data_IF_967241492665
#
_entry.id   IF_967241492665
#
_cell.length_a   1.000
_cell.length_b   1.000
_cell.length_c   1.000
_cell.angle_alpha   90.00
_cell.angle_beta   90.00
_cell.angle_gamma   90.00
#
_symmetry.space_group_name_H-M   'P 1'
#
loop_
_entity.id
_entity.type
_entity.pdbx_description
1 polymer ?
#
# COMPACT_ATOMS: atom_id res chain seq x y z
N UNK A 1 60.55 -9.41 19.19
CA UNK A 1 58.77 -8.96 19.37
C UNK A 1 58.32 -8.14 18.33
N UNK A 2 57.53 -8.69 17.57
CA UNK A 2 56.98 -8.24 16.34
C UNK A 2 55.07 -8.19 16.49
N UNK A 3 54.96 -6.81 16.20
CA UNK A 3 53.93 -6.04 16.21
C UNK A 3 53.00 -6.87 14.71
N UNK A 4 51.50 -7.42 15.02
CA UNK A 4 51.08 -7.74 14.24
C UNK A 4 49.86 -6.46 13.94
N UNK A 5 49.88 -5.81 12.78
CA UNK A 5 49.11 -5.02 12.63
C UNK A 5 47.62 -5.33 12.00
N UNK A 6 46.57 -5.27 12.61
CA UNK A 6 45.09 -5.30 12.35
C UNK A 6 44.99 -3.84 11.56
N UNK A 7 44.61 -4.65 10.51
CA UNK A 7 44.06 -3.70 9.18
C UNK A 7 42.23 -3.81 9.23
N UNK A 8 41.95 -2.66 9.76
CA UNK A 8 40.76 -2.30 9.83
C UNK A 8 39.61 -1.77 8.31
N UNK A 9 39.48 -3.05 7.78
CA UNK A 9 38.66 -2.33 6.63
C UNK A 9 37.32 -2.48 7.00
N UNK A 10 37.10 -0.59 6.75
CA UNK A 10 35.91 0.12 7.02
C UNK A 10 34.77 -0.01 5.68
N UNK A 11 34.19 -1.25 5.61
CA UNK A 11 33.40 -1.11 4.36
C UNK A 11 32.33 -0.02 4.73
N UNK A 12 32.24 0.59 3.83
CA UNK A 12 30.98 2.17 3.86
C UNK A 12 30.22 1.38 2.72
N UNK A 13 28.94 1.10 3.46
CA UNK A 13 27.73 0.57 2.71
C UNK A 13 27.10 1.95 2.76
N UNK A 14 27.36 2.29 1.07
CA UNK A 14 26.28 2.87 0.96
C UNK A 14 24.95 2.83 0.28
N UNK A 15 24.01 2.76 1.65
CA UNK A 15 22.50 2.58 1.17
C UNK A 15 22.54 3.78 0.66
N UNK A 16 21.89 2.54 -0.88
CA UNK A 16 21.24 3.08 -1.84
C UNK A 16 19.82 3.99 -1.74
N UNK A 17 19.76 5.39 -1.75
CA UNK A 17 18.63 5.78 -1.41
C UNK A 17 17.60 5.58 -2.56
N UNK A 18 16.16 5.20 -1.94
CA UNK A 18 14.93 4.61 -2.72
C UNK A 18 14.99 5.98 -3.27
N UNK A 19 14.65 5.22 -4.52
CA UNK A 19 14.42 6.10 -5.97
C UNK A 19 12.68 6.60 -5.61
N UNK A 20 11.77 7.26 -5.81
CA UNK A 20 10.89 7.86 -5.46
C UNK A 20 10.00 7.02 -6.80
N UNK A 21 8.89 5.99 -6.87
CA UNK A 21 8.42 5.11 -7.94
C UNK A 21 7.58 6.12 -8.79
N UNK A 22 8.45 5.65 -9.82
CA UNK A 22 7.88 6.57 -11.18
C UNK A 22 6.66 6.34 -11.43
N UNK A 23 5.41 7.63 -11.30
CA UNK A 23 4.32 7.38 -11.15
C UNK A 23 3.63 8.11 -12.66
N UNK A 24 3.38 7.26 -13.31
CA UNK A 24 2.10 8.26 -14.51
C UNK A 24 1.13 8.50 -14.77
N UNK A 25 -0.24 9.40 -14.73
CA UNK A 25 0.59 10.60 -14.88
C UNK A 25 1.04 11.10 -13.61
N UNK A 26 2.26 11.99 -13.40
CA UNK A 26 3.09 12.63 -12.42
C UNK A 26 2.04 13.00 -11.35
N UNK A 27 2.32 12.47 -9.91
CA UNK A 27 1.21 13.14 -8.99
C UNK A 27 1.26 14.56 -8.45
N UNK A 28 0.27 15.34 -8.46
CA UNK A 28 0.19 16.63 -8.51
C UNK A 28 1.08 17.11 -6.95
N UNK A 29 1.09 16.43 -6.05
CA UNK A 29 2.04 16.22 -4.77
C UNK A 29 2.50 14.73 -4.54
N UNK A 30 3.35 14.63 -4.23
CA UNK A 30 3.88 13.08 -3.70
C UNK A 30 5.19 13.67 -2.43
N UNK A 31 4.87 12.70 -1.29
CA UNK A 31 6.17 12.40 -0.30
C UNK A 31 6.08 10.97 -0.04
N UNK A 32 7.48 10.73 -0.29
CA UNK A 32 7.77 9.32 -0.43
C UNK A 32 8.36 9.21 1.42
N UNK A 33 7.39 8.55 2.36
CA UNK A 33 8.00 8.28 3.64
C UNK A 33 8.95 7.10 3.63
N UNK A 34 9.82 6.89 4.80
CA UNK A 34 10.11 5.95 4.89
C UNK A 34 9.31 4.41 5.02
N UNK A 35 8.04 4.53 5.52
CA UNK A 35 7.06 3.39 5.54
C UNK A 35 6.84 2.70 4.23
N UNK A 36 7.24 1.03 3.80
CA UNK A 36 6.83 0.38 3.22
C UNK A 36 5.28 -0.03 3.43
N UNK A 37 4.31 -0.49 2.68
CA UNK A 37 2.61 -1.30 3.09
C UNK A 37 4.09 -2.59 2.48
N UNK A 38 4.15 -3.53 3.18
CA UNK A 38 4.70 -4.62 3.31
C UNK A 38 3.03 -5.59 2.70
N UNK A 39 3.12 -6.08 1.72
CA UNK A 39 1.82 -6.84 1.36
C UNK A 39 1.84 -8.49 1.41
N UNK A 40 1.51 -8.66 2.98
CA UNK A 40 1.04 -9.95 3.36
C UNK A 40 0.66 -10.82 2.60
N UNK A 41 0.37 -12.49 3.21
CA UNK A 41 -0.06 -13.61 1.77
C UNK A 41 -1.93 -13.01 2.12
N UNK A 42 -2.22 -12.19 3.24
CA UNK A 42 -3.60 -11.78 3.19
C UNK A 42 -3.93 -10.10 3.56
N UNK A 43 -4.34 -9.56 2.69
CA UNK A 43 -4.97 -8.07 2.81
C UNK A 43 -6.46 -8.28 2.91
N UNK A 44 -7.04 -6.91 3.80
CA UNK A 44 -8.25 -6.99 3.71
C UNK A 44 -8.54 -5.32 2.91
N UNK A 45 -9.44 -5.52 2.44
CA UNK A 45 -9.70 -4.05 1.44
C UNK A 45 -11.06 -4.20 2.23
N UNK A 46 -11.09 -2.72 2.93
CA UNK A 46 -12.46 -2.05 3.93
C UNK A 46 -12.57 -1.46 3.15
N UNK A 47 -14.21 -1.56 2.95
CA UNK A 47 -14.97 -0.30 2.21
C UNK A 47 -16.12 -0.09 2.91
N UNK A 48 -16.56 1.41 2.86
CA UNK A 48 -17.83 2.09 4.00
C UNK A 48 -19.21 1.00 3.50
N UNK A 49 -19.99 0.86 4.30
CA UNK A 49 -21.23 -0.03 4.33
C UNK A 49 -22.09 0.81 2.91
N UNK A 50 -22.07 1.96 2.74
CA UNK A 50 -22.60 2.93 2.30
C UNK A 50 -22.03 3.19 0.69
N UNK A 51 -21.19 2.02 0.26
CA UNK A 51 -20.46 2.76 -1.12
C UNK A 51 -21.14 2.37 -1.96
N UNK A 52 -20.94 3.09 -2.89
CA UNK A 52 -21.37 3.71 -4.49
C UNK A 52 -20.86 2.36 -5.07
N UNK A 53 -21.72 1.94 -6.28
CA UNK A 53 -21.04 0.82 -7.48
C UNK A 53 -19.78 1.05 -7.70
N UNK A 54 -19.10 2.48 -7.77
CA UNK A 54 -18.19 2.50 -8.17
C UNK A 54 -16.82 2.82 -7.44
N UNK A 55 -16.68 2.80 -5.86
CA UNK A 55 -16.04 2.41 -4.86
C UNK A 55 -16.29 0.98 -4.59
N UNK A 56 -17.09 -0.05 -4.54
CA UNK A 56 -17.15 -1.36 -4.94
C UNK A 56 -16.51 -2.16 -6.16
N UNK A 57 -16.55 -1.09 -6.99
CA UNK A 57 -15.68 -1.86 -8.30
C UNK A 57 -14.41 -1.60 -8.36
N UNK A 58 -13.92 -0.24 -7.97
CA UNK A 58 -12.28 0.35 -7.39
C UNK A 58 -12.25 -0.75 -6.42
N UNK A 59 -12.57 -1.30 -5.09
CA UNK A 59 -12.18 -2.24 -4.18
C UNK A 59 -12.20 -3.78 -4.85
N UNK A 60 -13.16 -4.20 -5.92
CA UNK A 60 -13.31 -5.54 -6.38
C UNK A 60 -11.63 -5.75 -7.21
N UNK A 61 -11.63 -4.19 -8.40
CA UNK A 61 -10.63 -4.42 -9.19
C UNK A 61 -9.36 -4.54 -8.35
N UNK A 62 -9.40 -3.52 -7.13
CA UNK A 62 -7.71 -3.77 -6.27
C UNK A 62 -7.88 -5.36 -5.56
N UNK A 63 -8.89 -6.08 -5.51
CA UNK A 63 -8.74 -7.40 -5.07
C UNK A 63 -8.03 -8.34 -6.32
N UNK A 64 -8.73 -8.12 -7.41
CA UNK A 64 -8.35 -8.95 -8.27
C UNK A 64 -6.58 -8.87 -8.78
N UNK A 65 -6.00 -7.29 -8.82
CA UNK A 65 -4.86 -6.76 -9.09
C UNK A 65 -4.07 -7.26 -7.90
N UNK A 66 -4.28 -7.53 -6.94
CA UNK A 66 -3.64 -8.30 -5.48
C UNK A 66 -3.54 -9.43 -5.94
N UNK A 67 -4.30 -10.24 -6.17
CA UNK A 67 -4.11 -11.61 -6.53
C UNK A 67 -3.42 -11.95 -7.56
N UNK A 68 -3.50 -11.45 -8.77
CA UNK A 68 -2.89 -11.02 -10.42
C UNK A 68 -1.32 -11.31 -9.75
N UNK A 69 -1.15 -10.27 -9.21
CA UNK A 69 0.75 -9.37 -9.67
C UNK A 69 1.28 -9.80 -8.04
N UNK A 70 0.59 -10.03 -6.67
CA UNK A 70 1.39 -10.12 -5.77
C UNK A 70 1.15 -11.24 -5.13
N UNK A 71 0.51 -12.26 -5.75
CA UNK A 71 0.19 -13.00 -5.13
C UNK A 71 -0.17 -13.62 -3.93
N UNK A 72 -0.56 -12.03 -3.60
CA UNK A 72 -1.46 -11.92 -2.02
C UNK A 72 -3.27 -12.30 -2.40
N UNK A 73 -3.69 -13.25 -1.13
CA UNK A 73 -5.01 -13.28 -0.99
C UNK A 73 -5.45 -12.24 -0.43
N UNK A 74 -6.63 -11.46 -1.16
CA UNK A 74 -6.97 -10.34 -0.88
C UNK A 74 -8.71 -10.52 -0.78
N UNK A 75 -9.43 -10.10 0.55
CA UNK A 75 -10.77 -10.18 0.56
C UNK A 75 -11.33 -8.91 0.57
N UNK A 76 -12.51 -8.63 -0.01
CA UNK A 76 -12.99 -7.62 0.62
C UNK A 76 -14.15 -7.77 2.05
N UNK A 77 -13.95 -6.69 3.12
CA UNK A 77 -14.47 -6.62 4.37
C UNK A 77 -15.29 -5.71 4.69
N UNK A 78 -16.32 -5.95 5.24
CA UNK A 78 -17.37 -4.38 6.10
C UNK A 78 -15.86 -3.64 6.64
N UNK A 79 -16.32 -2.40 7.32
CA UNK A 79 -15.15 -1.79 8.21
C UNK A 79 -15.58 -2.50 9.61
N UNK A 80 -14.09 -2.86 10.34
CA UNK A 80 -14.12 -3.90 11.17
C UNK A 80 -12.73 -3.66 11.12
N UNK A 81 -12.28 -4.79 12.75
CA UNK A 81 -10.93 -4.68 12.73
C UNK A 81 -9.95 -5.63 12.26
N UNK A 82 -9.21 -5.21 11.41
CA UNK A 82 -8.12 -5.70 11.21
C UNK A 82 -7.85 -7.26 11.73
N UNK A 83 -7.63 -8.37 11.09
CA UNK A 83 -7.03 -9.53 11.57
C UNK A 83 -5.89 -9.48 12.02
N UNK A 84 -4.95 -9.52 13.00
CA UNK A 84 -3.46 -9.51 13.76
C UNK A 84 -2.46 -9.64 12.58
N UNK A 85 -2.69 -10.46 11.52
CA UNK A 85 -1.60 -10.97 10.51
C UNK A 85 -1.94 -10.27 8.97
N UNK A 86 -3.01 -9.37 9.02
CA UNK A 86 -3.53 -8.73 7.63
C UNK A 86 -3.15 -7.23 7.54
N UNK A 87 -2.80 -6.72 5.80
CA UNK A 87 -2.90 -5.58 5.60
C UNK A 87 -3.88 -4.85 5.22
N UNK A 88 -4.31 -3.67 5.86
CA UNK A 88 -5.42 -3.38 5.84
C UNK A 88 -5.69 -2.14 4.82
N UNK A 89 -6.15 -2.33 3.29
CA UNK A 89 -6.85 -0.62 2.66
C UNK A 89 -7.94 -0.50 3.06
N UNK A 90 -7.98 0.75 3.25
CA UNK A 90 -9.52 1.30 3.27
C UNK A 90 -9.34 1.98 2.23
N UNK A 91 -10.79 1.92 2.02
CA UNK A 91 -10.86 2.55 0.27
C UNK A 91 -12.22 3.31 0.61
N UNK A 92 -11.95 4.47 0.11
CA UNK A 92 -14.07 5.37 -0.48
C UNK A 92 -13.76 6.41 -0.69
N UNK A 93 -15.03 7.49 -0.62
CA UNK A 93 -15.21 8.88 -1.02
C UNK A 93 -15.16 9.61 0.26
N UNK A 94 -14.46 10.86 0.42
CA UNK A 94 -14.46 11.47 1.78
C UNK A 94 -16.00 11.80 1.84
N UNK A 95 -16.25 12.11 3.14
CA UNK A 95 -17.96 12.42 3.42
C UNK A 95 -19.08 11.35 3.48
N UNK A 96 -18.86 10.58 2.04
CA UNK A 96 -20.13 9.54 1.86
C UNK A 96 -19.87 7.91 2.99
N UNK A 97 -18.92 8.17 3.84
CA UNK A 97 -18.70 7.06 4.66
C UNK A 97 -18.48 7.37 6.18
N UNK A 98 -19.05 8.27 6.90
CA UNK A 98 -18.81 9.00 7.97
C UNK A 98 -17.93 7.53 9.42
N UNK A 99 -18.67 6.60 9.13
CA UNK A 99 -18.22 5.71 10.24
C UNK A 99 -17.26 4.75 9.70
N UNK A 100 -17.29 4.73 8.37
CA UNK A 100 -15.56 4.23 8.04
C UNK A 100 -14.29 5.40 8.42
N UNK A 101 -14.74 6.28 8.15
CA UNK A 101 -13.41 7.61 8.53
C UNK A 101 -13.19 7.60 9.78
N UNK A 102 -14.42 7.43 10.86
CA UNK A 102 -14.00 7.91 12.28
C UNK A 102 -13.62 6.33 12.63
N UNK A 103 -13.77 5.37 12.15
CA UNK A 103 -13.12 4.46 12.33
C UNK A 103 -11.58 3.87 12.23
N UNK A 104 -11.06 4.91 10.98
CA UNK A 104 -9.83 5.07 10.55
C UNK A 104 -9.25 5.65 11.62
N UNK A 105 -10.07 7.10 11.73
CA UNK A 105 -9.54 8.12 12.70
C UNK A 105 -9.18 7.30 14.12
N UNK A 106 -10.31 6.85 14.31
CA UNK A 106 -9.87 5.92 15.85
C UNK A 106 -8.61 5.05 15.92
N UNK A 107 -8.57 4.40 14.69
CA UNK A 107 -7.14 3.49 14.47
C UNK A 107 -6.12 4.13 14.53
N UNK A 108 -6.25 5.23 13.64
CA UNK A 108 -4.92 6.01 13.67
C UNK A 108 -4.36 7.09 14.68
N UNK A 109 -5.82 7.05 16.03
CA UNK A 109 -5.06 7.80 17.02
C UNK A 109 -4.61 9.11 16.62
N UNK A 110 -5.01 9.91 15.33
CA UNK A 110 -4.35 11.03 15.08
C UNK A 110 -6.15 11.36 13.93
N UNK A 111 -6.47 12.72 13.99
CA UNK A 111 -7.06 13.08 12.62
C UNK A 111 -6.34 12.54 11.50
N UNK A 112 -7.83 11.96 10.39
CA UNK A 112 -7.44 11.61 9.26
C UNK A 112 -6.67 13.21 8.27
N UNK A 113 -5.76 12.89 7.54
CA UNK A 113 -5.55 13.67 6.42
C UNK A 113 -6.65 14.20 5.78
N UNK A 114 -6.92 15.41 6.43
CA UNK A 114 -8.08 16.63 5.39
C UNK A 114 -7.88 16.28 4.19
N UNK A 115 -9.07 15.93 2.96
CA UNK A 115 -8.52 16.14 2.24
C UNK A 115 -8.32 17.61 1.19
N UNK A 116 -7.24 17.87 1.01
CA UNK A 116 -6.93 19.39 0.35
C UNK A 116 -8.21 20.28 0.33
N UNK A 117 -8.69 21.39 0.49
CA UNK A 117 -9.68 22.31 0.42
C UNK A 117 -9.79 22.38 -1.18
N UNK A 118 -8.33 22.47 -2.00
CA UNK A 118 -8.70 23.04 -3.34
C UNK A 118 -8.49 21.67 -4.33
N UNK A 119 -8.88 20.46 -3.63
CA UNK A 119 -8.67 19.32 -4.31
C UNK A 119 -9.66 19.19 -5.15
N UNK A 120 -9.07 18.83 -6.87
CA UNK A 120 -10.33 18.95 -7.76
C UNK A 120 -11.37 17.77 -7.82
N UNK A 121 -12.80 17.87 -8.66
CA UNK A 121 -12.91 16.39 -9.38
C UNK A 121 -12.43 15.35 -9.45
N UNK A 122 -12.39 13.93 -9.16
CA UNK A 122 -11.42 13.61 -9.24
C UNK A 122 -10.28 13.50 -8.61
N UNK A 123 -9.78 14.31 -7.50
CA UNK A 123 -8.75 14.07 -6.98
C UNK A 123 -8.86 12.86 -5.42
N UNK A 124 -7.60 12.56 -5.12
CA UNK A 124 -7.77 11.69 -4.48
C UNK A 124 -6.56 11.54 -3.41
N UNK A 125 -6.84 11.44 -1.91
CA UNK A 125 -5.22 10.82 -1.32
C UNK A 125 -4.88 9.09 -1.46
N UNK A 126 -3.65 9.27 -1.07
CA UNK A 126 -3.11 7.96 -0.76
C UNK A 126 -2.33 7.98 0.24
N UNK A 127 -2.22 7.45 1.28
CA UNK A 127 -1.43 7.59 2.64
C UNK A 127 -1.33 5.91 3.19
N UNK A 128 0.07 5.63 3.18
CA UNK A 128 0.81 4.28 3.67
C UNK A 128 1.05 4.66 5.20
N UNK A 129 0.43 3.58 6.51
CA UNK A 129 1.34 4.11 7.38
C UNK A 129 1.18 2.64 8.09
N UNK A 130 1.59 2.88 9.61
CA UNK A 130 1.21 1.10 9.96
C UNK A 130 0.49 2.08 11.46
N UNK A 131 -0.36 1.31 11.86
CA UNK A 131 -1.20 0.95 13.07
C UNK A 131 -0.85 0.09 14.25
N UNK A 132 0.26 0.28 15.22
CA UNK A 132 0.03 -1.18 16.23
C UNK A 132 1.49 -1.83 15.39
N UNK A 133 1.95 -1.73 14.14
CA UNK A 133 2.86 -2.48 13.73
C UNK A 133 2.48 -3.27 12.60
N UNK A 134 1.28 -2.85 12.52
CA UNK A 134 -0.17 -3.62 11.14
C UNK A 134 0.27 -2.48 9.99
N UNK A 135 0.66 -3.20 8.84
CA UNK A 135 0.82 -2.23 7.73
C UNK A 135 -1.03 -1.55 7.33
N UNK A 136 -1.26 -0.35 7.05
CA UNK A 136 -2.54 0.10 7.35
C UNK A 136 -2.25 1.36 6.08
N UNK A 137 -2.83 0.96 4.84
CA UNK A 137 -3.27 1.94 3.14
C UNK A 137 -4.48 2.88 3.56
N UNK A 138 -4.28 4.02 3.05
CA UNK A 138 -5.81 4.81 3.42
C UNK A 138 -5.46 5.40 2.01
N UNK A 139 -6.65 4.99 1.39
CA UNK A 139 -7.11 5.40 0.06
C UNK A 139 -8.37 6.40 0.19
N UNK A 140 -8.26 7.87 -0.43
CA UNK A 140 -9.59 8.65 0.34
C UNK A 140 -10.08 9.27 -1.54
N UNK A 141 -10.86 9.25 -2.22
CA UNK A 141 -11.13 10.43 -3.24
C UNK A 141 -12.26 11.78 -2.80
N UNK A 142 -11.93 12.44 -3.36
CA UNK A 142 -12.94 13.39 -3.51
C UNK A 142 -14.40 13.04 -4.01
N UNK A 143 -14.46 12.23 -4.55
CA UNK A 143 -15.70 11.38 -5.25
C UNK A 143 -15.37 9.96 -5.47
N UNK A 144 -16.45 9.53 -5.90
CA UNK A 144 -16.02 8.14 -6.37
C UNK A 144 -15.03 7.50 -7.58
N UNK A 145 -14.99 8.85 -8.41
CA UNK A 145 -13.98 8.86 -9.36
C UNK A 145 -12.48 8.81 -9.41
N UNK A 146 -12.50 9.51 -8.00
CA UNK A 146 -11.39 10.17 -7.65
C UNK A 146 -10.73 8.90 -6.88
N UNK A 147 -11.58 8.08 -6.34
CA UNK A 147 -11.31 6.69 -5.29
C UNK A 147 -11.08 5.13 -6.37
N UNK A 148 -11.78 5.51 -7.61
CA UNK A 148 -11.45 4.42 -8.59
C UNK A 148 -10.08 4.96 -8.91
N UNK A 149 -9.67 5.99 -9.69
CA UNK A 149 -8.20 6.35 -9.83
C UNK A 149 -7.06 6.38 -9.25
N UNK A 150 -7.20 6.45 -7.89
CA UNK A 150 -6.44 6.02 -6.99
C UNK A 150 -6.34 4.21 -6.69
N UNK A 151 -7.12 3.57 -7.08
CA UNK A 151 -6.83 2.47 -7.13
C UNK A 151 -6.51 1.98 -8.41
N UNK A 152 -6.51 3.01 -9.55
CA UNK A 152 -5.71 2.15 -11.24
C UNK A 152 -4.85 3.17 -11.13
N UNK A 153 -3.88 3.97 -10.19
CA UNK A 153 -2.67 4.46 -9.78
C UNK A 153 -1.72 3.26 -9.06
N UNK A 154 -2.64 2.48 -8.00
CA UNK A 154 -2.09 1.97 -7.05
C UNK A 154 -1.42 0.93 -7.95
N UNK A 155 -2.43 0.04 -8.92
CA UNK A 155 -1.83 -1.57 -9.62
C UNK A 155 -0.75 -0.91 -10.69
N UNK A 156 -0.18 0.18 -11.28
CA UNK A 156 0.29 1.05 -11.58
C UNK A 156 1.72 1.01 -11.01
N UNK A 157 2.07 1.19 -9.64
CA UNK A 157 2.86 1.62 -8.92
C UNK A 157 3.79 0.23 -8.16
N UNK A 158 2.28 -0.63 -8.14
CA UNK A 158 2.84 -1.97 -7.23
C UNK A 158 4.12 -3.02 -8.39
N UNK A 159 3.26 -2.61 -9.40
CA UNK A 159 4.64 -3.36 -10.95
C UNK A 159 6.53 -3.11 -10.84
N UNK A 160 6.36 -1.84 -9.88
CA UNK A 160 7.67 -1.32 -9.84
C UNK A 160 8.95 -1.47 -8.34
N UNK A 161 7.90 -1.85 -7.52
CA UNK A 161 7.95 -2.32 -6.12
C UNK A 161 8.77 -3.63 -5.60
N UNK A 162 8.50 -4.21 -7.21
CA UNK A 162 9.60 -5.99 -7.25
C UNK A 162 10.59 -6.02 -7.35
N UNK A 163 11.77 -5.84 -6.09
CA UNK A 163 13.58 -5.90 -6.27
C UNK A 163 13.84 -5.64 -4.28
N UNK A 164 13.39 -7.03 -3.49
CA UNK A 164 13.75 -6.57 -2.45
C UNK A 164 13.09 -8.22 -1.87
N UNK A 165 14.60 -9.24 -1.97
CA UNK A 165 15.22 -10.53 -1.22
C UNK A 165 13.84 -11.81 -1.51
N UNK A 166 14.44 -12.55 -2.02
CA UNK A 166 13.89 -13.68 -1.59
C UNK A 166 12.94 -14.90 -2.92
N UNK A 167 13.25 -14.87 -3.60
CA UNK A 167 12.68 -16.18 -5.09
C UNK A 167 14.09 -16.31 -4.98
N UNK A 168 14.46 -17.71 -4.32
CA UNK A 168 14.76 -19.06 -4.54
C UNK A 168 14.33 -19.40 -6.01
N UNK A 169 15.30 -19.96 -6.81
CA UNK A 169 15.03 -20.71 -8.31
C UNK A 169 14.99 -21.88 -7.75
N UNK A 170 13.99 -22.93 -7.49
CA UNK A 170 14.01 -24.12 -7.54
C UNK A 170 14.21 -24.91 -9.20
N UNK A 171 15.35 -24.87 -9.47
CA UNK A 171 15.54 -25.66 -10.43
C UNK A 171 15.11 -26.80 -10.57
N UNK A 172 14.15 -27.53 -11.30
CA UNK A 172 13.81 -29.07 -11.42
C UNK A 172 14.12 -29.04 -12.23
N UNK A 173 15.75 -30.50 -12.06
CA UNK A 173 16.21 -30.92 -12.48
C UNK A 173 15.46 -32.02 -13.41
N UNK A 174 14.78 -32.03 -14.22
CA UNK A 174 14.02 -33.37 -14.86
C UNK A 174 15.24 -34.06 -15.71
N UNK A 175 15.13 -35.39 -14.52
CA UNK A 175 15.87 -36.48 -15.29
C UNK A 175 14.68 -37.22 -16.54
N UNK A 176 15.65 -37.62 -17.18
CA UNK A 176 15.10 -38.51 -18.44
C UNK A 176 15.01 -39.55 -18.35
N UNK A 177 14.78 -40.52 -18.32
CA UNK A 177 14.69 -41.71 -18.80
C UNK A 177 15.09 -42.19 -20.00
#
# INVERSE_FOLDING_TARGET
>A
MAFAGLALVSLLATGAASAAPALFPAPQQCAVGEQRLPLPAEVVIAVGENASPTELYAAETLVRDLAERSQCQAKLARPGEPGADSATVVLGQAGANPALWELVAKLLKEPLPAMPATAAPEGYTLRVTAVEGRPLAIVQGVDASGTLSAVSRWSNSSSGATTGSGCRSRSRSRTRP
#
